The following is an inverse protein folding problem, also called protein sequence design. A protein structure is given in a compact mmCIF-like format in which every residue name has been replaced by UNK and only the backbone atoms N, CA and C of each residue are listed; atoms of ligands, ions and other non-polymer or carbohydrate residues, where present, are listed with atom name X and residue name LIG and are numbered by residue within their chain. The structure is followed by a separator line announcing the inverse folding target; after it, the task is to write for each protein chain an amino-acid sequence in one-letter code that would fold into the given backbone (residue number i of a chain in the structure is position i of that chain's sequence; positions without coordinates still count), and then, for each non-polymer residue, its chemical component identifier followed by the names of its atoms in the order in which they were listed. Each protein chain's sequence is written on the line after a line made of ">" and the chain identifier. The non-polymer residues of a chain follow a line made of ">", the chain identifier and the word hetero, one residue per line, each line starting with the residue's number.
data_IF_579755230366
#
_entry.id   IF_579755230366
#
_cell.length_a   1.000
_cell.length_b   1.000
_cell.length_c   1.000
_cell.angle_alpha   90.00
_cell.angle_beta   90.00
_cell.angle_gamma   90.00
#
_symmetry.space_group_name_H-M   'P 1'
#
loop_
_entity.id
_entity.type
_entity.pdbx_description
1 polymer ?
#
# COMPACT_ATOMS: atom_id res chain seq x y z
N UNK A 1 7.51 -38.38 0.78
CA UNK A 1 6.53 -37.09 0.68
C UNK A 1 6.68 -36.60 1.47
N UNK A 2 7.72 -35.86 1.73
CA UNK A 2 8.04 -34.78 2.59
C UNK A 2 7.78 -33.35 2.31
N UNK A 3 6.59 -32.97 2.22
CA UNK A 3 6.08 -32.00 2.19
C UNK A 3 5.93 -30.89 3.09
N UNK A 4 7.08 -30.75 3.42
CA UNK A 4 7.17 -29.55 5.26
C UNK A 4 6.93 -28.03 3.65
N UNK A 5 5.85 -27.51 3.49
CA UNK A 5 5.76 -26.65 2.87
C UNK A 5 5.47 -25.60 4.23
N UNK A 6 6.60 -24.57 4.06
CA UNK A 6 7.66 -23.80 5.25
C UNK A 6 6.18 -22.92 5.67
N UNK A 7 5.60 -23.09 6.57
CA UNK A 7 4.17 -22.44 7.16
C UNK A 7 5.27 -20.77 6.87
N UNK A 8 4.59 -20.04 5.89
CA UNK A 8 4.85 -18.68 6.00
C UNK A 8 4.92 -17.98 8.03
N UNK A 9 5.60 -17.21 8.26
CA UNK A 9 5.46 -16.76 9.44
C UNK A 9 4.53 -15.81 9.53
N UNK A 10 3.51 -15.66 10.13
CA UNK A 10 2.18 -14.69 10.65
C UNK A 10 2.81 -13.19 9.85
N UNK A 11 2.49 -12.48 9.49
CA UNK A 11 2.37 -10.63 8.75
C UNK A 11 0.57 -10.52 9.80
N UNK A 12 1.25 -9.44 9.71
CA UNK A 12 0.05 -8.61 11.00
C UNK A 12 -0.18 -7.28 9.79
N UNK A 13 -1.36 -7.00 10.06
CA UNK A 13 -1.99 -5.30 9.43
C UNK A 13 -2.67 -4.80 10.10
N UNK A 14 -1.77 -3.18 10.08
CA UNK A 14 -2.43 -2.09 11.27
C UNK A 14 -3.85 -1.58 10.46
N UNK A 15 -5.08 -1.87 10.94
CA UNK A 15 -6.28 -0.71 10.19
C UNK A 15 -6.11 0.58 10.84
N UNK A 16 -6.21 1.57 10.10
CA UNK A 16 -6.26 3.27 11.22
C UNK A 16 -7.95 3.78 10.16
N UNK A 17 -9.00 3.70 11.08
CA UNK A 17 -10.10 4.41 11.16
C UNK A 17 -9.98 5.95 10.82
N UNK A 18 -10.49 6.65 9.78
CA UNK A 18 -9.96 8.56 10.06
C UNK A 18 -11.57 8.63 9.52
N UNK A 19 -12.20 10.19 10.47
CA UNK A 19 -13.03 10.95 10.01
C UNK A 19 -13.23 11.17 8.83
N UNK A 20 -12.20 10.72 7.57
CA UNK A 20 -11.78 11.38 6.18
C UNK A 20 -13.18 10.81 5.15
N UNK A 21 -14.18 11.44 4.81
CA UNK A 21 -15.00 11.05 3.99
C UNK A 21 -14.75 11.03 2.39
N UNK A 22 -13.68 11.45 2.27
CA UNK A 22 -13.01 11.62 0.62
C UNK A 22 -12.25 11.03 0.55
N UNK A 23 -12.45 10.24 -0.70
CA UNK A 23 -10.99 9.50 -1.23
C UNK A 23 -9.85 10.15 -1.36
N UNK A 24 -9.83 11.56 -1.94
CA UNK A 24 -8.99 12.40 -2.26
C UNK A 24 -7.96 12.45 -0.84
N UNK A 25 -9.01 13.26 0.04
CA UNK A 25 -8.29 13.62 1.53
C UNK A 25 -7.39 12.25 2.32
N UNK A 26 -8.29 11.08 1.99
CA UNK A 26 -7.81 9.81 3.05
C UNK A 26 -6.36 9.54 2.03
N UNK A 27 -6.59 9.66 1.17
CA UNK A 27 -5.28 9.55 0.06
C UNK A 27 -4.26 10.51 0.45
N UNK A 28 -4.36 11.59 0.67
CA UNK A 28 -3.75 12.73 0.97
C UNK A 28 -2.93 12.08 2.16
N UNK A 29 -3.65 11.97 3.32
CA UNK A 29 -3.15 11.18 4.46
C UNK A 29 -2.18 9.86 4.40
N UNK A 30 -2.56 9.13 3.48
CA UNK A 30 -1.80 8.27 3.31
C UNK A 30 -0.34 8.22 2.91
N UNK A 31 -0.66 9.47 1.95
CA UNK A 31 1.11 10.12 1.04
C UNK A 31 1.98 11.06 2.39
N UNK A 32 1.25 12.34 3.31
CA UNK A 32 1.75 12.29 4.53
C UNK A 32 2.12 11.26 5.28
N UNK A 33 1.82 10.46 5.54
CA UNK A 33 2.32 9.13 6.57
C UNK A 33 3.39 8.37 5.91
N UNK A 34 3.45 8.22 4.14
CA UNK A 34 4.62 7.12 3.87
C UNK A 34 6.10 8.33 4.18
N UNK A 35 5.82 9.82 3.78
CA UNK A 35 6.71 11.08 4.01
C UNK A 35 7.33 11.02 5.13
N UNK A 36 6.40 11.17 6.28
CA UNK A 36 6.35 11.02 7.70
C UNK A 36 7.34 9.94 8.68
N UNK A 37 7.03 8.90 7.80
CA UNK A 37 7.45 7.55 8.49
C UNK A 37 8.41 6.91 8.03
N UNK A 38 9.04 7.29 6.54
CA UNK A 38 9.60 6.40 6.20
C UNK A 38 10.93 5.97 6.44
N UNK A 39 10.80 6.30 7.84
CA UNK A 39 12.09 5.73 8.44
C UNK A 39 12.07 4.41 9.62
N UNK A 40 10.72 4.44 9.71
CA UNK A 40 10.06 2.83 9.89
C UNK A 40 9.88 1.86 8.95
N UNK A 41 10.92 0.86 9.59
CA UNK A 41 11.35 -0.50 7.89
C UNK A 41 9.92 -1.39 8.28
N UNK A 42 9.17 -1.33 9.27
CA UNK A 42 8.45 -2.38 9.53
C UNK A 42 6.95 -2.06 8.68
N UNK A 43 6.46 -1.09 7.95
CA UNK A 43 5.34 -0.60 7.20
C UNK A 43 5.90 -0.46 5.78
N UNK A 44 5.30 -1.36 5.08
CA UNK A 44 5.73 -1.25 3.58
C UNK A 44 4.56 -0.39 2.82
N UNK A 45 4.73 1.27 3.14
CA UNK A 45 3.86 2.19 2.55
C UNK A 45 3.21 1.85 0.75
N UNK A 46 4.46 1.06 0.14
CA UNK A 46 3.98 0.89 -1.23
C UNK A 46 2.76 0.01 -1.18
N UNK A 47 2.24 -0.97 -0.11
CA UNK A 47 1.18 -1.50 -0.11
C UNK A 47 -0.04 -1.38 0.54
N UNK A 48 0.03 -0.07 0.73
CA UNK A 48 -1.23 0.87 1.49
C UNK A 48 -2.23 0.77 0.46
N UNK A 49 -3.04 0.46 0.81
CA UNK A 49 -4.94 0.16 0.52
C UNK A 49 -6.04 0.80 1.36
N UNK A 50 -6.74 1.81 0.54
CA UNK A 50 -7.84 2.47 1.31
C UNK A 50 -8.82 1.58 0.71
N UNK A 51 -10.02 1.91 1.80
CA UNK A 51 -11.46 1.20 1.80
C UNK A 51 -12.61 2.26 2.66
N UNK A 52 -13.57 1.69 2.09
CA UNK A 52 -14.77 2.38 2.66
C UNK A 52 -14.63 1.80 4.12
N UNK A 53 -15.17 2.28 5.51
CA UNK A 53 -15.18 1.61 6.66
C UNK A 53 -16.24 0.49 6.67
N UNK A 54 -17.34 0.55 5.88
CA UNK A 54 -18.37 0.01 5.52
C UNK A 54 -18.59 -1.01 4.31
N UNK A 55 -16.85 -0.76 3.74
CA UNK A 55 -17.00 -1.90 2.59
C UNK A 55 -15.40 -2.43 2.97
N UNK A 56 -14.68 -2.69 3.80
CA UNK A 56 -13.25 -3.44 3.66
C UNK A 56 -12.67 -3.88 3.35
N UNK A 57 -13.63 -4.79 2.28
CA UNK A 57 -13.06 -5.92 1.77
C UNK A 57 -12.89 -5.43 0.03
N UNK A 58 -13.29 -4.23 0.18
CA UNK A 58 -13.29 -3.13 -1.27
C UNK A 58 -12.25 -2.18 -1.23
N UNK A 59 -10.52 -2.77 -1.94
CA UNK A 59 -9.54 -2.37 -1.42
C UNK A 59 -8.69 -1.57 -2.55
N UNK A 60 -8.89 0.15 -2.38
CA UNK A 60 -8.40 0.94 -3.57
C UNK A 60 -6.77 0.70 -3.24
N UNK A 61 -6.13 0.93 -4.21
CA UNK A 61 -4.43 0.78 -4.20
C UNK A 61 -4.18 2.31 -4.61
N UNK A 62 -3.76 2.80 -4.04
CA UNK A 62 -3.02 4.13 -4.01
C UNK A 62 -1.94 4.31 -4.75
N UNK A 63 -0.79 3.27 -4.53
CA UNK A 63 0.39 3.77 -5.64
C UNK A 63 0.27 2.63 -6.57
N UNK A 64 1.13 2.78 -8.07
CA UNK A 64 1.41 2.06 -8.73
C UNK A 64 1.68 0.89 -8.34
N UNK A 65 1.47 -0.44 -9.04
CA UNK A 65 2.32 -1.97 -8.52
C UNK A 65 3.18 -2.31 -9.32
N UNK A 66 3.03 -1.91 -10.36
CA UNK A 66 4.14 -2.22 -11.20
C UNK A 66 5.46 -2.57 -10.97
N UNK A 67 6.16 -3.73 -11.10
CA UNK A 67 7.82 -3.62 -10.63
C UNK A 67 8.54 -3.41 -11.60
N UNK A 68 9.41 -2.43 -11.22
CA UNK A 68 10.42 -2.48 -12.01
C UNK A 68 11.84 -3.09 -12.39
N UNK A 69 12.34 -3.29 -13.44
CA UNK A 69 13.77 -3.46 -14.06
C UNK A 69 14.59 -3.92 -12.30
N UNK A 70 14.82 -2.86 -11.43
CA UNK A 70 15.55 -3.19 -10.69
C UNK A 70 14.73 -3.89 -9.33
N UNK A 71 13.84 -4.81 -9.20
CA UNK A 71 12.80 -5.16 -8.58
C UNK A 71 12.05 -4.17 -7.70
N UNK A 72 12.26 -2.77 -7.27
CA UNK A 72 11.87 -2.09 -6.92
C UNK A 72 10.04 -1.65 -7.59
N UNK A 73 9.43 -1.44 -6.99
CA UNK A 73 7.78 -0.63 -7.51
C UNK A 73 7.94 0.65 -8.05
N UNK A 74 7.30 1.29 -9.48
CA UNK A 74 6.64 2.02 -9.13
C UNK A 74 6.28 3.10 -7.80
N UNK A 75 6.84 4.53 -7.61
CA UNK A 75 6.69 4.91 -6.73
C UNK A 75 5.36 6.11 -7.38
N UNK A 76 5.06 6.24 -8.41
CA UNK A 76 4.29 6.89 -8.77
C UNK A 76 2.61 6.42 -8.28
N UNK A 77 1.38 7.36 -8.43
CA UNK A 77 0.05 7.45 -8.18
C UNK A 77 -0.58 5.81 -8.84
N UNK A 78 -1.59 5.13 -8.51
CA UNK A 78 -2.08 4.22 -9.22
C UNK A 78 -2.94 5.35 -10.33
N UNK A 79 -3.34 4.75 -11.29
CA UNK A 79 -3.55 4.97 -12.70
C UNK A 79 -2.75 7.14 -12.97
N UNK A 80 -1.59 6.84 -12.87
CA UNK A 80 -0.60 7.69 -13.15
C UNK A 80 -0.10 7.83 -14.70
N UNK A 81 -0.63 8.96 -15.60
CA UNK A 81 -0.01 9.36 -16.62
C UNK A 81 1.95 8.93 -17.16
N UNK A 82 1.69 8.61 -18.04
CA UNK A 82 3.48 8.23 -18.62
C UNK A 82 3.88 6.68 -18.28
N UNK A 83 5.09 6.70 -18.53
CA UNK A 83 5.53 4.83 -17.70
C UNK A 83 6.12 5.14 -16.83
N UNK A 84 6.23 3.58 -16.49
CA UNK A 84 6.78 3.55 -14.91
C UNK A 84 8.32 3.79 -14.86
N UNK A 85 8.49 4.16 -13.72
CA UNK A 85 10.21 4.38 -13.89
C UNK A 85 10.91 5.81 -14.59
N UNK A 86 9.90 6.23 -14.82
CA UNK A 86 10.35 7.69 -15.25
C UNK A 86 10.79 8.63 -14.41
#
# INVERSE_FOLDING_TARGET
>A
MDSTGAASEPRWIIHLPTVLTRLTEATALAVALRESLGHVTAVDFGETTLSEEDRQFVRTRIWCDARLPDHTRCRLRTDHDGPCGG
#
